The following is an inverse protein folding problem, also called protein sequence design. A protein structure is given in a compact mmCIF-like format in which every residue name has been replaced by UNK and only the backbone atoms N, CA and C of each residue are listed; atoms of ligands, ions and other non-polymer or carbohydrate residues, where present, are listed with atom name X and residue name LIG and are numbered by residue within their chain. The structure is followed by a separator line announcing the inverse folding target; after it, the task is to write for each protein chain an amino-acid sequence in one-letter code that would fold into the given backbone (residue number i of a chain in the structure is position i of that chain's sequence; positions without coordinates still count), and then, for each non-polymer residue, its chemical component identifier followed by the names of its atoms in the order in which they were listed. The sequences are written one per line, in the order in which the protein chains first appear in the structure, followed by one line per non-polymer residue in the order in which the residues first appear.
data_IF_012557134392
#
_entry.id   IF_012557134392
#
_cell.length_a   1.000
_cell.length_b   1.000
_cell.length_c   1.000
_cell.angle_alpha   90.00
_cell.angle_beta   90.00
_cell.angle_gamma   90.00
#
_symmetry.space_group_name_H-M   'P 1'
#
loop_
_entity.id
_entity.type
_entity.pdbx_description
1 polymer ?
#
# COMPACT_ATOMS: atom_id res chain seq x y z
N UNK A 1 8.65 46.48 4.19
CA UNK A 1 9.32 45.50 3.59
C UNK A 1 8.44 43.65 4.08
N UNK A 2 7.25 44.10 3.73
CA UNK A 2 6.11 43.07 3.84
C UNK A 2 6.60 41.59 3.77
N UNK A 3 6.68 40.79 5.15
CA UNK A 3 6.96 39.75 5.47
C UNK A 3 6.13 38.70 4.57
N UNK A 4 6.08 37.87 3.50
CA UNK A 4 5.47 36.76 2.71
C UNK A 4 5.17 35.93 4.08
N UNK A 5 3.32 35.60 4.38
CA UNK A 5 3.54 34.11 5.05
C UNK A 5 3.61 33.37 4.82
N UNK A 6 4.16 32.25 5.20
CA UNK A 6 4.38 30.96 4.40
C UNK A 6 3.24 29.91 4.96
N UNK A 7 2.58 29.77 3.70
CA UNK A 7 1.15 28.63 3.59
C UNK A 7 1.55 27.47 4.13
N UNK A 8 1.13 26.81 5.24
CA UNK A 8 0.92 25.77 5.66
C UNK A 8 0.18 24.87 4.43
N UNK A 9 1.17 23.60 4.01
CA UNK A 9 0.01 22.88 3.21
C UNK A 9 0.28 21.57 4.25
N UNK A 10 -1.00 20.63 3.59
CA UNK A 10 -1.61 19.71 4.94
C UNK A 10 -0.99 18.72 3.64
N UNK A 11 -0.61 17.26 3.96
CA UNK A 11 0.00 16.81 2.69
C UNK A 11 -0.37 15.60 3.40
N UNK A 12 -0.98 14.52 2.64
CA UNK A 12 -1.92 13.14 2.99
C UNK A 12 -1.02 12.26 1.85
N UNK A 13 0.15 11.14 2.78
CA UNK A 13 0.34 9.73 1.81
C UNK A 13 -0.73 8.63 2.12
N UNK A 14 -0.95 8.18 0.97
CA UNK A 14 -2.03 7.00 1.32
C UNK A 14 -1.14 5.71 0.34
N UNK A 15 -0.39 5.27 1.31
CA UNK A 15 0.53 3.86 0.69
C UNK A 15 -0.35 2.92 -0.03
N UNK A 16 -0.29 2.47 -1.33
CA UNK A 16 -1.04 1.58 -2.06
C UNK A 16 -0.12 0.60 -3.18
N UNK A 17 -1.03 -0.20 -3.75
CA UNK A 17 -0.50 -1.01 -4.74
C UNK A 17 -1.19 -1.32 -5.40
N UNK A 18 -1.35 -1.31 -6.84
CA UNK A 18 -2.62 -1.90 -8.20
C UNK A 18 -1.98 -2.85 -7.96
N UNK A 19 -3.32 -3.83 -7.56
CA UNK A 19 -2.91 -5.41 -7.87
C UNK A 19 -4.17 -5.57 -9.05
N UNK A 20 -3.90 -6.20 -10.31
CA UNK A 20 -4.49 -7.04 -10.91
C UNK A 20 -4.32 -8.20 -10.46
N UNK A 21 -5.84 -8.69 -9.82
CA UNK A 21 -5.85 -10.64 -10.13
C UNK A 21 -5.09 -11.57 -10.87
N UNK A 22 -5.34 -10.85 -12.39
CA UNK A 22 -4.58 -11.63 -13.18
C UNK A 22 -4.44 -10.42 -14.31
N UNK A 23 -3.62 -10.75 -14.97
CA UNK A 23 -3.00 -10.23 -16.40
C UNK A 23 -2.04 -10.30 -16.86
N UNK A 24 -0.80 -10.21 -16.86
CA UNK A 24 0.67 -10.18 -17.58
C UNK A 24 1.07 -11.84 -16.81
N UNK A 25 0.42 -12.49 -16.20
CA UNK A 25 0.91 -13.48 -15.72
C UNK A 25 -0.13 -14.25 -15.39
N UNK A 26 -0.61 -15.89 -14.77
CA UNK A 26 -1.58 -16.41 -14.86
C UNK A 26 -1.94 -16.08 -13.84
N UNK A 27 -3.49 -16.47 -12.76
CA UNK A 27 -3.62 -16.43 -11.67
C UNK A 27 -2.40 -16.59 -10.32
N UNK A 28 -2.07 -18.41 -10.78
CA UNK A 28 -1.22 -18.65 -9.80
C UNK A 28 -0.10 -18.18 -9.76
N UNK A 29 0.39 -17.73 -10.86
CA UNK A 29 1.69 -16.86 -10.32
C UNK A 29 1.50 -15.70 -9.88
N UNK A 30 0.10 -14.65 -9.90
CA UNK A 30 -0.05 -13.14 -9.65
C UNK A 30 -0.61 -13.39 -7.86
N UNK A 31 -0.81 -14.94 -7.37
CA UNK A 31 -1.40 -15.29 -6.47
C UNK A 31 -0.10 -15.20 -5.44
N UNK A 32 1.09 -16.42 -6.07
CA UNK A 32 2.26 -16.35 -5.03
C UNK A 32 2.73 -14.84 -4.81
N UNK A 33 2.59 -14.02 -5.93
CA UNK A 33 3.24 -12.99 -5.37
C UNK A 33 2.49 -11.96 -4.13
N UNK A 34 1.50 -12.42 -4.51
CA UNK A 34 0.08 -11.60 -3.20
C UNK A 34 1.09 -11.79 -2.07
N UNK A 35 1.37 -13.36 -1.84
CA UNK A 35 1.78 -14.18 -0.61
C UNK A 35 2.70 -13.28 -0.47
N UNK A 36 3.69 -13.39 -1.37
CA UNK A 36 4.99 -12.56 -0.56
C UNK A 36 4.83 -11.35 -0.57
N UNK A 37 3.75 -10.41 -0.82
CA UNK A 37 3.53 -8.94 -0.54
C UNK A 37 3.30 -9.01 0.67
N UNK A 38 2.10 -10.09 0.98
CA UNK A 38 1.64 -9.51 2.39
C UNK A 38 2.16 -10.12 3.52
N UNK A 39 3.16 -11.04 3.13
CA UNK A 39 4.69 -11.58 4.28
C UNK A 39 5.25 -10.32 4.18
N UNK A 40 5.58 -9.57 3.61
CA UNK A 40 6.83 -8.27 3.42
C UNK A 40 5.62 -7.41 4.39
N UNK A 41 4.30 -6.80 4.10
CA UNK A 41 4.12 -6.18 4.12
C UNK A 41 3.84 -5.97 5.77
N UNK A 42 3.13 -7.28 6.55
CA UNK A 42 3.13 -7.56 8.11
C UNK A 42 4.32 -7.66 8.38
N UNK A 43 5.49 -7.99 7.85
CA UNK A 43 6.87 -8.11 8.47
C UNK A 43 6.81 -6.23 8.68
N UNK A 44 7.07 -5.49 7.77
CA UNK A 44 6.93 -3.98 7.87
C UNK A 44 5.89 -2.92 9.07
N UNK A 45 4.65 -3.62 8.93
CA UNK A 45 4.24 -3.40 9.95
C UNK A 45 4.48 -3.64 11.53
N UNK A 46 5.33 -4.73 11.60
CA UNK A 46 5.82 -5.37 12.76
C UNK A 46 7.16 -4.14 12.96
N UNK A 47 7.77 -4.43 12.20
CA UNK A 47 8.90 -3.65 12.24
C UNK A 47 9.30 -1.87 12.17
N UNK A 48 8.02 -1.28 11.89
CA UNK A 48 7.91 0.02 12.23
C UNK A 48 6.13 0.66 12.49
N UNK A 49 6.40 0.39 13.65
CA UNK A 49 5.07 0.88 14.61
C UNK A 49 4.36 1.74 13.59
N UNK A 50 5.31 3.20 13.42
CA UNK A 50 4.80 4.65 12.70
C UNK A 50 4.03 4.71 11.68
N UNK A 51 4.23 3.01 10.78
CA UNK A 51 3.58 2.83 9.50
C UNK A 51 1.78 2.30 9.42
N UNK A 52 1.11 2.88 9.81
CA UNK A 52 0.06 2.68 10.48
C UNK A 52 -1.07 1.66 9.90
N UNK A 53 -0.96 1.96 7.98
CA UNK A 53 -2.17 1.81 7.22
C UNK A 53 -1.85 1.50 5.59
N UNK A 54 -2.16 0.67 5.30
CA UNK A 54 -1.73 0.62 3.78
C UNK A 54 -3.27 -0.01 3.13
N UNK A 55 -3.47 0.95 1.84
CA UNK A 55 -4.69 0.68 1.41
C UNK A 55 -4.60 -1.02 0.26
N UNK A 56 -4.91 -1.81 0.28
CA UNK A 56 -5.09 -2.64 0.01
C UNK A 56 -6.01 -2.64 -1.66
N UNK A 57 -5.79 -1.90 -2.68
CA UNK A 57 -6.21 -1.45 -3.87
C UNK A 57 -7.71 -1.68 -3.97
N UNK A 58 -8.56 -1.29 -2.07
CA UNK A 58 -10.03 -0.76 -2.46
C UNK A 58 -10.95 -2.36 -2.73
N UNK A 59 -10.17 -3.80 -2.70
CA UNK A 59 -10.96 -4.47 -3.26
C UNK A 59 -10.07 -5.81 -2.14
N UNK A 60 -11.27 -6.52 -1.67
CA UNK A 60 -11.59 -7.29 -0.44
C UNK A 60 -10.70 -8.52 -0.92
N UNK A 61 -11.30 -9.01 -1.99
CA UNK A 61 -10.54 -10.63 -2.98
C UNK A 61 -9.21 -10.67 -2.04
N UNK A 62 -7.81 -10.39 -2.31
CA UNK A 62 -6.79 -10.44 -2.24
C UNK A 62 -6.61 -10.73 -0.69
N UNK A 63 -7.80 -10.58 0.31
CA UNK A 63 -7.75 -11.60 1.78
C UNK A 63 -8.18 -12.99 1.72
N UNK A 64 -9.10 -12.63 0.58
CA UNK A 64 -9.74 -14.57 0.16
C UNK A 64 -8.68 -15.84 -0.55
N UNK A 65 -7.68 -15.21 -1.37
CA UNK A 65 -7.00 -15.55 -2.38
C UNK A 65 -5.90 -15.90 -1.70
#
# INVERSE_FOLDING_TARGET
MTGKEEKKFKFHFIPNTHWDREWLYDFQETRMFLVEFMDKLLDIFNQYPEYKTYLLDSQTVPIED
#
